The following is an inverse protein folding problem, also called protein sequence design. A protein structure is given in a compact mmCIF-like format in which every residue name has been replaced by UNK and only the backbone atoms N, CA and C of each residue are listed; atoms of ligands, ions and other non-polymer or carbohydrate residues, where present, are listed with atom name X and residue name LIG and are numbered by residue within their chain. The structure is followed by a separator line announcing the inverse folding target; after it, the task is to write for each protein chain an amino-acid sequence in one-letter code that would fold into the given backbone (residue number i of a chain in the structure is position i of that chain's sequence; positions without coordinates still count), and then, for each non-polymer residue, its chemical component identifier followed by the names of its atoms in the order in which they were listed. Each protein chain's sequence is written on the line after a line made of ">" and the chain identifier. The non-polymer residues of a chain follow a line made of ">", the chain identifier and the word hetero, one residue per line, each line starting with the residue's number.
data_IF_050191235997
#
_entry.id   IF_050191235997
#
_cell.length_a   1.000
_cell.length_b   1.000
_cell.length_c   1.000
_cell.angle_alpha   90.00
_cell.angle_beta   90.00
_cell.angle_gamma   90.00
#
_symmetry.space_group_name_H-M   'P 1'
#
loop_
_entity.id
_entity.type
_entity.pdbx_description
1 polymer ?
#
# COMPACT_ATOMS: atom_id res chain seq x y z
N UNK A 1 -62.20 1.23 19.35
CA UNK A 1 -60.72 0.59 20.43
C UNK A 1 -60.05 0.03 19.68
N UNK A 2 -59.98 -0.36 17.81
CA UNK A 2 -59.28 -0.81 16.71
C UNK A 2 -58.17 -0.01 16.09
N UNK A 3 -59.01 1.13 16.36
CA UNK A 3 -58.18 1.84 15.13
C UNK A 3 -56.71 2.71 15.98
N UNK A 4 -56.86 2.36 17.17
CA UNK A 4 -55.56 2.72 17.83
C UNK A 4 -54.26 1.89 18.01
N UNK A 5 -54.71 0.64 17.71
CA UNK A 5 -53.37 -0.44 17.37
C UNK A 5 -52.66 -0.61 15.96
N UNK A 6 -53.67 -0.30 15.27
CA UNK A 6 -52.76 -0.19 13.86
C UNK A 6 -51.72 1.29 13.01
N UNK A 7 -51.91 2.15 14.08
CA UNK A 7 -50.97 3.46 13.88
C UNK A 7 -49.88 3.11 14.80
N UNK A 8 -49.55 2.46 15.50
CA UNK A 8 -48.67 1.97 16.50
C UNK A 8 -47.67 1.12 15.75
N UNK A 9 -48.45 0.21 15.37
CA UNK A 9 -47.67 -1.08 14.39
C UNK A 9 -47.06 -0.64 13.07
N UNK A 10 -47.32 0.68 12.82
CA UNK A 10 -46.76 0.88 11.35
C UNK A 10 -45.83 1.85 11.68
N UNK A 11 -45.61 2.99 13.03
CA UNK A 11 -44.58 3.31 13.64
C UNK A 11 -43.28 2.63 14.08
N UNK A 12 -43.58 1.38 14.40
CA UNK A 12 -42.53 0.24 14.94
C UNK A 12 -42.04 -0.06 13.64
N UNK A 13 -42.84 -0.67 12.39
CA UNK A 13 -42.01 -1.03 11.21
C UNK A 13 -41.57 0.01 10.51
N UNK A 14 -41.86 1.44 10.34
CA UNK A 14 -40.67 2.17 10.13
C UNK A 14 -39.69 2.87 10.77
N UNK A 15 -39.91 2.36 12.11
CA UNK A 15 -38.41 3.18 12.84
C UNK A 15 -37.45 1.52 12.95
N UNK A 16 -37.63 0.50 12.54
CA UNK A 16 -37.21 -0.89 12.25
C UNK A 16 -36.07 -0.77 10.96
N UNK A 17 -36.83 -0.26 9.76
CA UNK A 17 -36.47 -0.34 8.41
C UNK A 17 -35.39 1.24 8.25
N UNK A 18 -35.81 2.27 8.93
CA UNK A 18 -34.62 3.49 9.04
C UNK A 18 -33.39 3.36 9.93
N UNK A 19 -33.26 2.34 10.25
CA UNK A 19 -31.80 1.94 11.25
C UNK A 19 -30.92 1.46 10.23
N UNK A 20 -31.16 1.09 8.89
CA UNK A 20 -30.45 0.32 8.18
C UNK A 20 -29.75 0.64 7.04
N UNK A 21 -29.82 2.14 7.37
CA UNK A 21 -28.24 3.32 6.93
C UNK A 21 -27.20 2.94 7.79
N UNK A 22 -26.39 2.02 6.87
CA UNK A 22 -25.11 1.25 7.08
C UNK A 22 -24.21 2.50 6.83
N UNK A 23 -23.75 3.26 8.66
CA UNK A 23 -22.75 3.89 8.42
C UNK A 23 -21.75 3.08 7.32
N UNK A 24 -21.29 3.69 6.68
CA UNK A 24 -20.48 3.47 5.64
C UNK A 24 -19.38 4.08 6.22
N UNK A 25 -18.29 3.04 6.59
CA UNK A 25 -17.10 3.36 7.33
C UNK A 25 -15.88 4.33 6.45
N UNK A 26 -15.86 5.65 7.03
CA UNK A 26 -15.14 7.07 6.28
C UNK A 26 -14.21 6.53 5.52
N UNK A 27 -13.07 5.74 6.46
CA UNK A 27 -11.97 5.56 5.79
C UNK A 27 -11.89 4.14 4.44
N UNK A 28 -12.78 3.13 4.58
CA UNK A 28 -13.53 2.64 3.43
C UNK A 28 -13.83 3.39 2.26
N UNK A 29 -14.66 4.46 2.44
CA UNK A 29 -14.94 5.33 1.67
C UNK A 29 -13.80 6.15 1.13
N UNK A 30 -12.74 6.77 2.09
CA UNK A 30 -11.96 7.38 0.86
C UNK A 30 -11.01 6.56 -0.24
N UNK A 31 -11.18 5.59 0.65
CA UNK A 31 -10.48 3.92 -0.30
C UNK A 31 -10.86 3.60 -1.78
N UNK A 32 -11.86 4.01 -1.80
CA UNK A 32 -12.97 3.68 -3.01
C UNK A 32 -11.77 3.83 -4.32
N UNK A 33 -11.23 4.85 -4.44
CA UNK A 33 -10.89 5.54 -5.71
C UNK A 33 -9.06 4.60 -5.71
N UNK A 34 -8.84 3.72 -4.98
CA UNK A 34 -7.73 2.66 -4.70
C UNK A 34 -8.32 1.91 -5.35
N UNK A 35 -9.38 1.02 -5.12
CA UNK A 35 -9.72 0.15 -5.70
C UNK A 35 -10.32 0.25 -7.29
N UNK A 36 -10.84 1.19 -7.71
CA UNK A 36 -10.90 1.69 -8.92
C UNK A 36 -10.03 1.47 -9.68
N UNK A 37 -8.65 2.33 -9.40
CA UNK A 37 -6.98 2.09 -9.99
C UNK A 37 -6.58 0.44 -9.97
N UNK A 38 -7.04 -0.29 -8.99
CA UNK A 38 -6.56 -1.89 -8.94
C UNK A 38 -7.38 -2.51 -9.90
N UNK A 39 -8.61 -1.85 -10.54
CA UNK A 39 -9.46 -2.46 -11.43
C UNK A 39 -8.85 -2.37 -12.62
N UNK A 40 -8.43 -0.57 -12.77
CA UNK A 40 -7.37 -0.60 -14.26
C UNK A 40 -6.53 -0.69 -14.43
N UNK A 41 -5.34 -1.14 -13.52
CA UNK A 41 -4.44 -1.83 -13.24
C UNK A 41 -4.34 -3.32 -13.89
N UNK A 42 -5.07 -3.53 -13.59
CA UNK A 42 -5.25 -5.45 -13.64
C UNK A 42 -5.19 -6.35 -14.73
N UNK A 43 -5.43 -5.53 -16.11
CA UNK A 43 -4.83 -6.51 -17.24
C UNK A 43 -3.03 -6.03 -17.47
N UNK A 44 -2.94 -5.16 -16.59
CA UNK A 44 -1.49 -5.17 -16.22
C UNK A 44 -0.51 -5.75 -15.59
N UNK A 45 -0.80 -6.45 -14.60
CA UNK A 45 -0.52 -7.62 -13.58
C UNK A 45 -0.39 -8.79 -14.59
N UNK A 46 0.60 -8.97 -15.37
CA UNK A 46 0.98 -10.08 -16.15
C UNK A 46 2.71 -10.55 -16.01
N UNK A 47 3.36 -11.50 -16.40
CA UNK A 47 4.30 -11.52 -16.84
C UNK A 47 5.33 -11.21 -15.52
N UNK A 48 6.29 -10.63 -15.08
CA UNK A 48 7.02 -10.48 -14.05
C UNK A 48 6.32 -9.97 -12.56
N UNK A 49 5.22 -9.23 -13.05
CA UNK A 49 4.71 -8.82 -12.01
C UNK A 49 3.19 -9.29 -11.64
N UNK A 50 2.97 -10.99 -12.34
CA UNK A 50 1.98 -11.70 -12.63
C UNK A 50 0.83 -12.14 -10.79
N UNK A 51 1.99 -12.03 -10.31
CA UNK A 51 1.72 -12.67 -8.61
C UNK A 51 0.84 -11.19 -7.89
N UNK A 52 0.72 -10.14 -8.77
CA UNK A 52 0.17 -9.18 -7.78
C UNK A 52 -1.02 -8.94 -7.71
N UNK A 53 -1.71 -9.37 -6.24
CA UNK A 53 -3.18 -9.21 -5.89
C UNK A 53 -3.46 -8.15 -5.85
N UNK A 54 -4.41 -7.46 -6.88
CA UNK A 54 -4.93 -6.30 -6.70
C UNK A 54 -6.32 -5.66 -5.29
N UNK A 55 -6.35 -4.96 -4.72
CA UNK A 55 -7.35 -4.82 -4.11
C UNK A 55 -8.60 -5.09 -4.97
N UNK A 56 -10.03 -6.03 -4.40
CA UNK A 56 -10.85 -5.68 -4.56
C UNK A 56 -12.14 -5.07 -3.27
N UNK A 57 -11.04 -4.36 -2.65
CA UNK A 57 -11.90 -3.93 -0.93
C UNK A 57 -11.25 -2.42 -0.67
N UNK A 58 -12.02 -1.40 -0.11
CA UNK A 58 -10.99 -0.40 0.24
C UNK A 58 -10.40 -0.70 1.70
N UNK A 59 -9.02 -0.64 1.69
CA UNK A 59 -7.99 -1.01 2.44
C UNK A 59 -7.18 0.37 2.75
N UNK A 60 -7.31 1.10 4.31
CA UNK A 60 -6.36 2.31 4.45
C UNK A 60 -5.17 1.28 4.95
N UNK A 61 -4.24 1.70 4.22
CA UNK A 61 -2.82 1.01 4.66
C UNK A 61 -2.78 2.22 6.80
N UNK A 62 -1.84 0.79 7.50
CA UNK A 62 -1.70 1.23 8.66
C UNK A 62 -0.62 2.32 8.97
N UNK A 63 -0.35 3.66 9.61
CA UNK A 63 0.74 4.23 9.78
C UNK A 63 1.74 3.78 10.26
N UNK A 64 2.34 3.11 9.73
CA UNK A 64 3.94 2.38 9.57
C UNK A 64 4.94 3.65 10.27
N UNK A 65 5.14 3.43 11.47
CA UNK A 65 6.75 3.91 11.52
C UNK A 65 7.94 3.19 11.58
N UNK A 66 8.83 4.13 10.91
CA UNK A 66 10.13 3.68 10.23
C UNK A 66 11.19 4.83 11.02
N UNK A 67 12.25 4.97 10.09
CA UNK A 67 13.91 6.04 10.42
C UNK A 67 14.28 6.23 8.96
N UNK A 68 14.46 7.14 8.84
CA UNK A 68 15.45 7.67 7.52
C UNK A 68 16.78 7.65 7.70
N UNK A 69 18.00 7.45 7.09
CA UNK A 69 18.99 7.61 7.16
C UNK A 69 20.11 7.99 8.41
N UNK A 70 19.05 9.26 8.73
CA UNK A 70 19.66 10.19 9.71
C UNK A 70 19.17 9.62 11.01
N UNK A 71 18.35 8.81 10.87
CA UNK A 71 17.63 8.16 12.18
C UNK A 71 16.54 9.34 12.27
N UNK A 72 15.96 9.92 11.82
CA UNK A 72 14.55 10.66 12.06
C UNK A 72 13.53 9.91 11.80
N UNK A 73 12.03 10.10 12.46
CA UNK A 73 11.01 9.10 12.49
C UNK A 73 10.54 9.75 11.41
N UNK A 74 9.94 8.68 10.63
CA UNK A 74 8.81 9.25 9.37
C UNK A 74 7.88 8.05 9.78
N UNK A 75 6.90 8.35 8.88
CA UNK A 75 5.30 7.80 9.04
C UNK A 75 5.61 7.70 7.58
N UNK A 76 4.38 6.34 7.17
CA UNK A 76 3.88 6.19 5.38
C UNK A 76 2.82 7.49 5.20
N UNK A 77 2.21 8.21 6.28
CA UNK A 77 1.54 9.97 5.82
C UNK A 77 2.78 11.09 5.74
N UNK A 78 3.69 10.90 5.49
CA UNK A 78 4.98 11.89 5.16
C UNK A 78 4.49 11.53 3.42
N UNK A 79 4.20 10.37 2.59
CA UNK A 79 4.34 10.38 1.31
C UNK A 79 2.55 10.13 0.67
N UNK A 80 1.60 11.06 1.82
CA UNK A 80 0.55 11.42 1.20
C UNK A 80 0.77 12.47 -0.22
N UNK A 81 -0.18 12.14 -0.93
CA UNK A 81 -0.23 13.31 -2.23
C UNK A 81 0.99 12.26 -3.14
N UNK A 82 1.28 11.35 -2.99
CA UNK A 82 2.35 10.70 -3.81
C UNK A 82 1.56 8.86 -3.84
N UNK A 83 1.70 8.35 -5.05
CA UNK A 83 1.82 6.71 -5.34
C UNK A 83 3.15 6.15 -4.45
N UNK A 84 3.27 4.81 -3.64
CA UNK A 84 4.48 4.36 -3.31
C UNK A 84 3.93 2.94 -3.62
N UNK A 85 5.43 2.63 -3.77
CA UNK A 85 5.69 1.19 -3.98
C UNK A 85 6.44 0.91 -2.25
N UNK A 86 5.50 0.62 -1.72
CA UNK A 86 6.09 0.07 -0.17
C UNK A 86 6.54 -1.05 0.12
N UNK A 87 8.34 -1.27 -0.41
CA UNK A 87 8.58 -2.95 0.35
C UNK A 87 9.26 -3.19 1.71
N UNK A 88 8.74 -4.26 2.52
CA UNK A 88 9.57 -5.04 3.19
C UNK A 88 10.85 -5.66 2.74
N UNK A 89 12.33 -5.28 3.29
CA UNK A 89 13.32 -6.40 3.24
C UNK A 89 14.13 -6.58 4.29
N UNK A 90 14.68 -7.32 4.30
CA UNK A 90 16.05 -7.96 5.04
C UNK A 90 17.19 -8.48 4.64
N UNK A 91 18.56 -7.93 5.73
CA UNK A 91 19.95 -8.42 4.56
C UNK A 91 20.21 -10.26 4.93
N UNK A 92 19.22 -10.58 5.66
CA UNK A 92 18.59 -12.64 6.06
C UNK A 92 18.06 -12.83 4.70
N UNK A 93 17.17 -12.21 4.27
CA UNK A 93 16.17 -12.51 3.38
C UNK A 93 16.95 -12.53 2.02
N UNK A 94 16.62 -14.17 1.83
CA UNK A 94 17.68 -14.22 0.28
C UNK A 94 16.62 -13.62 -0.88
N UNK A 95 15.51 -14.08 -1.13
CA UNK A 95 15.28 -13.74 -2.44
C UNK A 95 14.75 -12.08 -2.00
N UNK A 96 14.74 -11.22 -1.11
CA UNK A 96 14.76 -9.86 -0.87
C UNK A 96 15.80 -9.13 -1.67
N UNK A 97 17.09 -9.60 -1.26
CA UNK A 97 18.22 -9.23 -1.32
C UNK A 97 18.56 -9.19 -3.53
N UNK A 98 17.93 -10.51 -3.55
CA UNK A 98 18.25 -10.21 -5.14
C UNK A 98 17.02 -9.45 -5.87
N UNK A 99 16.00 -9.07 -5.09
CA UNK A 99 15.00 -8.14 -5.87
C UNK A 99 15.48 -6.42 -5.35
N UNK A 100 16.53 -6.12 -4.67
CA UNK A 100 16.53 -4.97 -4.01
C UNK A 100 17.12 -4.10 -5.94
N UNK A 101 18.18 -4.47 -6.80
CA UNK A 101 18.48 -4.14 -7.34
C UNK A 101 17.40 -3.45 -8.95
N UNK A 102 16.33 -4.20 -8.68
CA UNK A 102 15.15 -3.92 -9.37
C UNK A 102 14.10 -2.98 -8.69
N UNK A 103 14.26 -2.91 -7.90
CA UNK A 103 13.75 -1.82 -6.59
C UNK A 103 14.41 -0.49 -6.86
N UNK A 104 16.07 -0.47 -7.28
CA UNK A 104 16.50 0.95 -7.21
C UNK A 104 16.80 1.37 -8.98
N UNK A 105 16.41 0.43 -10.11
CA UNK A 105 16.34 0.71 -11.29
C UNK A 105 14.87 1.11 -11.12
N UNK A 106 13.44 1.04 -10.71
CA UNK A 106 12.03 1.47 -10.84
C UNK A 106 12.48 2.58 -9.79
N UNK A 107 13.06 3.27 -9.05
CA UNK A 107 13.36 4.08 -8.26
C UNK A 107 13.77 5.03 -9.89
N UNK A 108 14.87 4.83 -9.85
CA UNK A 108 15.68 5.82 -10.61
C UNK A 108 14.88 5.92 -12.20
N UNK A 109 14.17 5.12 -12.78
CA UNK A 109 12.96 5.74 -13.94
C UNK A 109 12.01 6.08 -13.62
N UNK A 110 11.24 5.56 -12.66
CA UNK A 110 10.09 6.43 -11.85
C UNK A 110 10.14 7.96 -11.02
N UNK A 111 11.06 7.25 -9.89
CA UNK A 111 11.31 8.37 -8.83
C UNK A 111 10.70 9.89 -9.30
N UNK A 112 10.46 10.41 -8.54
CA UNK A 112 9.90 11.70 -8.59
C UNK A 112 8.62 12.41 -7.50
N UNK A 113 8.20 13.14 -8.02
CA UNK A 113 7.03 14.04 -7.37
C UNK A 113 5.97 13.64 -6.89
N UNK A 114 5.82 12.29 -7.82
CA UNK A 114 4.27 11.63 -7.52
C UNK A 114 4.67 10.44 -7.02
N UNK A 115 5.92 9.83 -7.12
CA UNK A 115 6.04 8.57 -6.47
C UNK A 115 7.28 8.33 -6.01
N UNK A 116 7.91 7.33 -4.85
CA UNK A 116 9.01 6.70 -4.44
C UNK A 116 8.91 5.14 -4.29
N UNK A 117 9.43 4.93 -4.45
CA UNK A 117 9.89 3.23 -3.54
C UNK A 117 10.53 3.60 -2.32
N UNK A 118 9.77 3.14 -1.27
CA UNK A 118 9.29 3.11 -0.26
C UNK A 118 10.02 2.02 0.65
N UNK A 119 11.37 1.37 0.45
CA UNK A 119 11.95 0.06 0.85
C UNK A 119 12.36 0.29 2.56
N UNK A 120 11.31 -0.59 2.84
CA UNK A 120 12.20 -0.58 4.83
C UNK A 120 13.38 -1.88 5.42
N UNK A 121 14.29 -1.25 5.25
CA UNK A 121 14.82 -2.84 5.98
C UNK A 121 14.11 -3.27 7.51
N UNK A 122 13.96 -4.31 7.81
CA UNK A 122 13.75 -4.55 8.98
C UNK A 122 14.32 -5.68 10.16
N UNK A 123 15.92 -5.81 9.71
CA UNK A 123 16.98 -6.07 11.03
C UNK A 123 16.58 -5.70 12.21
N UNK A 124 16.84 -6.53 12.17
CA UNK A 124 16.67 -6.49 14.29
C UNK A 124 18.21 -6.69 14.91
N UNK A 125 18.97 -6.68 14.21
CA UNK A 125 20.39 -6.70 14.65
C UNK A 125 21.42 -5.92 13.34
N UNK A 126 22.66 -5.74 13.78
CA UNK A 126 23.46 -5.41 12.97
C UNK A 126 23.41 -3.87 12.11
N UNK A 127 22.96 -3.01 12.70
CA UNK A 127 22.24 -1.70 11.59
C UNK A 127 22.99 -1.22 11.12
N UNK A 128 24.29 -1.66 10.87
CA UNK A 128 25.46 -0.99 9.91
C UNK A 128 25.49 -1.87 8.31
N UNK A 129 24.98 -3.35 8.42
CA UNK A 129 24.53 -4.57 7.48
C UNK A 129 24.05 -4.24 6.17
N UNK A 130 22.67 -3.53 6.47
CA UNK A 130 22.20 -2.92 5.29
C UNK A 130 22.49 -1.99 4.48
N UNK A 131 23.05 -1.02 5.07
CA UNK A 131 23.81 -0.19 3.88
C UNK A 131 25.66 -0.52 3.46
N UNK A 132 25.72 -1.36 4.15
CA UNK A 132 27.05 -2.10 3.45
C UNK A 132 26.91 -2.95 2.06
N UNK A 133 25.05 -4.01 2.72
CA UNK A 133 24.61 -4.65 1.42
C UNK A 133 24.23 -3.81 0.63
N UNK A 134 23.53 -2.90 0.60
CA UNK A 134 23.23 -1.64 -0.38
C UNK A 134 24.26 -1.11 -1.26
N UNK A 135 25.41 -0.81 -0.46
CA UNK A 135 26.30 -0.23 -0.88
C UNK A 135 27.50 -1.29 -2.39
N UNK A 136 27.32 -2.37 -1.45
CA UNK A 136 27.95 -3.83 -2.07
C UNK A 136 27.63 -4.67 -3.44
N UNK A 137 26.32 -4.16 -3.37
CA UNK A 137 25.51 -4.40 -4.85
C UNK A 137 25.08 -3.14 -5.89
N UNK A 138 25.95 -1.56 -5.19
CA UNK A 138 25.54 -0.86 -6.52
C UNK A 138 24.16 0.16 -6.09
N UNK A 139 23.40 -0.18 -5.12
CA UNK A 139 22.07 0.61 -5.03
C UNK A 139 22.38 1.75 -4.45
N UNK A 140 21.58 2.86 -5.13
CA UNK A 140 22.45 4.25 -4.86
C UNK A 140 21.12 5.54 -5.50
N UNK A 141 20.00 4.88 -6.07
CA UNK A 141 18.74 5.79 -5.84
C UNK A 141 17.87 5.89 -4.70
N UNK A 142 17.78 4.18 -4.13
CA UNK A 142 16.63 4.02 -3.28
C UNK A 142 17.20 4.80 -2.00
N UNK A 143 16.37 5.63 -1.24
CA UNK A 143 16.84 6.51 0.29
C UNK A 143 16.23 5.00 1.11
N UNK A 144 17.59 5.24 2.15
CA UNK A 144 17.45 4.22 2.73
C UNK A 144 16.86 4.69 3.98
N UNK A 145 15.10 3.48 4.54
CA UNK A 145 14.45 3.38 5.56
C UNK A 145 14.52 1.91 6.71
N UNK A 146 14.94 2.35 7.86
CA UNK A 146 14.34 1.13 8.45
C UNK A 146 13.94 1.11 9.77
N UNK A 147 13.55 -0.08 10.17
CA UNK A 147 12.72 -0.19 11.63
C UNK A 147 13.26 -1.51 12.29
N UNK A 148 14.54 -1.52 13.07
CA UNK A 148 14.85 -2.23 14.06
C UNK A 148 14.06 -3.08 14.91
N UNK A 149 13.03 -2.62 15.18
CA UNK A 149 11.59 -3.40 15.67
C UNK A 149 11.10 -4.02 15.10
N UNK A 150 11.40 -3.96 13.80
CA UNK A 150 9.95 -4.90 12.94
C UNK A 150 8.55 -4.75 13.11
N UNK A 151 8.04 -3.43 13.78
CA UNK A 151 6.72 -3.12 13.96
C UNK A 151 6.08 -3.27 13.06
N UNK A 152 6.69 -2.46 11.52
CA UNK A 152 5.80 -2.21 10.49
C UNK A 152 5.80 -3.89 9.75
N UNK A 153 6.70 -4.89 9.84
CA UNK A 153 5.89 -5.65 9.49
C UNK A 153 4.77 -6.60 10.47
N UNK A 154 4.82 -6.26 11.85
CA UNK A 154 3.84 -6.92 13.05
C UNK A 154 2.49 -6.45 12.55
N UNK A 155 2.47 -5.25 12.33
CA UNK A 155 1.26 -3.86 11.73
C UNK A 155 0.59 -4.68 10.45
N UNK A 156 1.43 -5.04 9.66
CA UNK A 156 1.24 -5.35 8.18
C UNK A 156 0.74 -6.71 8.24
N UNK A 157 1.28 -7.46 8.98
CA UNK A 157 0.40 -8.99 9.12
C UNK A 157 -0.71 -8.72 10.39
N UNK A 158 -1.06 -8.05 11.16
CA UNK A 158 -2.51 -8.07 11.81
C UNK A 158 -3.37 -7.73 10.99
N UNK A 159 -2.76 -6.95 9.79
CA UNK A 159 -3.84 -6.10 8.72
C UNK A 159 -4.29 -7.17 8.10
N UNK A 160 -3.43 -8.61 7.65
CA UNK A 160 -3.59 -9.39 6.96
C UNK A 160 -2.83 -9.17 5.22
N UNK A 161 -1.58 -8.46 5.54
CA UNK A 161 -1.00 -8.02 4.44
C UNK A 161 0.34 -8.21 4.40
N UNK A 162 1.16 -8.67 5.41
CA UNK A 162 2.44 -9.33 5.33
C UNK A 162 2.43 -11.18 6.07
N UNK A 163 2.73 -11.71 4.84
CA UNK A 163 2.57 -12.97 4.90
C UNK A 163 3.93 -13.85 4.93
N UNK A 164 5.22 -13.39 4.36
CA UNK A 164 6.50 -13.70 4.56
C UNK A 164 7.13 -12.51 4.11
N UNK A 165 8.29 -12.60 3.44
CA UNK A 165 9.41 -11.65 3.18
C UNK A 165 9.85 -12.10 1.35
N UNK A 166 10.08 -11.30 0.95
CA UNK A 166 9.72 -9.64 0.94
C UNK A 166 8.29 -9.26 0.27
N UNK A 167 7.26 -8.33 1.29
CA UNK A 167 6.38 -7.86 1.19
C UNK A 167 6.15 -6.72 -0.13
N UNK A 168 5.42 -6.60 -0.39
CA UNK A 168 4.90 -5.17 -1.04
C UNK A 168 3.83 -5.20 -1.53
N UNK A 169 3.96 -3.23 -1.08
CA UNK A 169 1.73 -2.73 -1.68
C UNK A 169 2.44 -1.65 -2.09
N UNK A 170 1.36 -1.42 -3.46
CA UNK A 170 0.84 -0.50 -3.90
C UNK A 170 0.19 0.18 -3.11
N UNK A 171 0.27 1.60 -2.91
CA UNK A 171 -0.27 2.28 -2.09
C UNK A 171 -0.25 3.88 -3.00
N UNK A 172 -1.97 4.22 -2.72
CA UNK A 172 -2.10 5.23 -3.41
C UNK A 172 -1.65 6.78 -2.68
N UNK A 173 -1.85 8.16 -3.27
CA UNK A 173 -1.45 9.10 -3.01
C UNK A 173 -2.42 9.47 -1.33
N UNK A 174 -3.79 8.82 -1.59
CA UNK A 174 -4.46 8.83 -0.04
C UNK A 174 -4.52 7.30 1.08
N UNK A 175 -3.22 6.80 0.76
CA UNK A 175 -2.44 5.87 1.57
C UNK A 175 -3.56 4.92 1.42
N UNK A 176 -4.21 4.17 0.54
CA UNK A 176 -4.81 3.49 0.32
C UNK A 176 -4.30 2.13 -0.47
N UNK A 177 -4.51 1.17 -0.28
CA UNK A 177 -3.99 -0.11 -1.23
C UNK A 177 -4.47 -0.20 -2.43
N UNK A 178 -3.76 -0.28 -3.78
CA UNK A 178 -3.54 -0.29 -5.13
C UNK A 178 -3.72 -1.97 -5.03
N UNK A 179 -2.78 -2.81 -4.30
CA UNK A 179 -2.77 -4.11 -4.60
C UNK A 179 -1.59 -4.64 -3.54
N UNK A 180 -0.95 -6.02 -3.53
CA UNK A 180 -0.27 -6.59 -2.78
C UNK A 180 0.32 -7.58 -3.52
N UNK A 181 1.54 -7.50 -3.05
CA UNK A 181 2.25 -8.74 -3.16
C UNK A 181 3.55 -9.52 -2.22
N UNK A 182 3.22 -10.96 -1.97
CA UNK A 182 3.98 -11.98 -1.26
C UNK A 182 4.77 -12.15 -2.25
N UNK A 183 6.14 -11.80 -2.16
CA UNK A 183 7.38 -12.76 -2.98
C UNK A 183 7.80 -11.55 -3.55
N UNK A 184 9.28 -12.29 -4.40
CA UNK A 184 10.45 -10.93 -5.07
C UNK A 184 9.65 -11.21 -6.65
N UNK A 185 9.78 -9.64 -7.06
CA UNK A 185 8.98 -9.46 -8.51
C UNK A 185 10.38 -8.80 -9.45
N UNK A 186 10.35 -8.77 -10.71
CA UNK A 186 11.49 -7.86 -11.10
C UNK A 186 10.28 -6.53 -11.57
N UNK A 187 10.62 -5.53 -10.63
CA UNK A 187 9.67 -4.37 -10.31
C UNK A 187 10.28 -3.66 -11.59
N UNK A 188 11.65 -3.64 -12.02
CA UNK A 188 12.28 -3.15 -13.66
C UNK A 188 12.08 -3.61 -14.67
N UNK A 189 11.22 -4.47 -14.68
CA UNK A 189 10.66 -5.42 -16.17
C UNK A 189 9.50 -4.51 -16.85
N UNK A 190 9.49 -4.39 -18.10
CA UNK A 190 8.65 -3.63 -18.78
C UNK A 190 7.01 -3.82 -17.98
N UNK A 191 6.77 -4.85 -17.89
CA UNK A 191 5.40 -4.71 -17.11
C UNK A 191 5.45 -4.77 -15.87
N UNK A 192 6.24 -4.59 -15.06
CA UNK A 192 6.51 -3.60 -13.80
C UNK A 192 6.09 -2.26 -13.79
N UNK A 193 7.27 -1.86 -14.68
CA UNK A 193 7.30 0.24 -15.30
C UNK A 193 5.91 0.09 -15.34
N UNK A 194 5.11 -0.55 -16.63
CA UNK A 194 4.14 0.02 -17.34
C UNK A 194 2.61 0.06 -15.70
N UNK A 195 3.25 -1.52 -15.40
CA UNK A 195 2.14 -1.41 -14.32
C UNK A 195 2.13 -0.24 -12.87
N UNK A 196 2.80 -0.05 -12.69
CA UNK A 196 3.02 0.96 -11.84
C UNK A 196 3.41 2.70 -12.28
N UNK A 197 3.44 2.60 -13.42
CA UNK A 197 3.65 4.06 -14.17
C UNK A 197 1.96 4.13 -14.07
N UNK A 198 0.77 3.35 -14.61
CA UNK A 198 -0.45 3.22 -14.15
C UNK A 198 -0.84 3.27 -13.70
N UNK A 199 -0.10 3.09 -12.11
CA UNK A 199 -1.36 3.33 -11.02
C UNK A 199 -1.06 4.70 -10.44
N UNK A 200 0.90 5.11 -10.75
CA UNK A 200 0.90 6.64 -10.73
C UNK A 200 0.08 7.74 -11.28
N UNK A 201 -0.24 7.54 -12.68
CA UNK A 201 -1.02 8.20 -13.35
C UNK A 201 -2.60 7.69 -13.57
N UNK A 202 -3.19 7.78 -12.20
CA UNK A 202 -4.82 7.04 -11.90
C UNK A 202 -5.11 8.37 -11.75
N UNK A 203 -6.04 9.01 -11.73
CA UNK A 203 -6.97 10.45 -11.78
C UNK A 203 -7.02 10.30 -9.73
N UNK A 204 -7.05 11.56 -9.54
CA UNK A 204 -7.17 11.71 -7.78
C UNK A 204 -9.33 11.18 -8.17
N UNK A 205 -10.19 11.10 -7.39
CA UNK A 205 -10.96 10.81 -6.91
C UNK A 205 -11.67 11.92 -6.37
N UNK A 206 -11.04 13.03 -7.07
CA UNK A 206 -11.39 14.63 -6.35
C UNK A 206 -12.41 14.99 -7.71
N UNK A 207 -12.73 14.21 -8.61
CA UNK A 207 -13.69 15.08 -9.42
C UNK A 207 -14.97 14.68 -9.65
N UNK A 208 -15.83 14.15 -8.91
CA UNK A 208 -16.95 13.73 -8.69
C UNK A 208 -17.81 14.27 -7.98
N UNK A 209 -16.92 14.98 -7.37
CA UNK A 209 -18.14 16.36 -6.73
C UNK A 209 -18.56 17.70 -7.40
N UNK A 210 -18.65 17.79 -8.60
CA UNK A 210 -19.43 19.11 -9.05
C UNK A 210 -20.17 19.01 -10.42
N UNK A 211 -21.46 18.44 -9.98
CA UNK A 211 -22.72 18.66 -10.62
C UNK A 211 -23.76 18.87 -9.45
#
# INVERSE_FOLDING_TARGET
>A
MLALCGILALAVLGGVYGIGRLRSNPAAAACEPAVATAGRVAPLAHGEVAALALAHTPFLVPVLAFKDAEGHARTLKDWRGHTVLLNLWATWCVPCRKEMPALDALQRELGGPKFEVVAINIDTRDPEKPLAFLKDIGVTHLTYYSDQSAKVFQELKLAGKAFGMPTTLIVDRSGCEIGEMAGPAEWASPDGVKLVSAAISSPDGASAITQ
#
